data_IF_957767888991
#
_entry.id   IF_957767888991
#
_cell.length_a   1.000
_cell.length_b   1.000
_cell.length_c   1.000
_cell.angle_alpha   90.00
_cell.angle_beta   90.00
_cell.angle_gamma   90.00
#
_symmetry.space_group_name_H-M   'P 1'
#
loop_
_entity.id
_entity.type
_entity.pdbx_description
1 polymer ?
2 non-polymer ?
3 non-polymer ?
4 water ?
#
# COMPACT_ATOMS: atom_id res chain seq x y z
N UNK A 1 0.25 4.13 -7.01
CA UNK A 1 -0.90 4.84 -7.68
C UNK A 1 -0.56 6.30 -8.04
N UNK A 2 0.45 6.89 -7.38
CA UNK A 2 0.87 8.29 -7.52
C UNK A 2 2.34 8.46 -7.11
N UNK A 3 2.92 9.69 -7.20
CA UNK A 3 4.34 9.95 -6.99
C UNK A 3 4.86 9.60 -5.58
N UNK A 4 4.00 9.66 -4.58
CA UNK A 4 4.33 9.28 -3.20
C UNK A 4 4.61 7.78 -3.12
N UNK A 5 3.73 6.99 -3.71
CA UNK A 5 3.85 5.52 -3.78
C UNK A 5 5.04 5.14 -4.67
N UNK A 6 5.35 5.96 -5.70
CA UNK A 6 6.53 5.74 -6.57
C UNK A 6 7.82 5.84 -5.74
N UNK A 7 7.94 6.87 -4.93
CA UNK A 7 9.13 7.06 -4.08
C UNK A 7 9.21 5.90 -3.08
N UNK A 8 8.10 5.58 -2.40
CA UNK A 8 8.04 4.51 -1.38
C UNK A 8 8.49 3.19 -2.00
N UNK A 9 7.94 2.87 -3.16
CA UNK A 9 8.32 1.63 -3.89
C UNK A 9 9.81 1.62 -4.22
N UNK A 10 10.39 2.74 -4.65
CA UNK A 10 11.82 2.81 -5.05
C UNK A 10 12.70 2.47 -3.83
N UNK A 11 12.34 2.96 -2.66
CA UNK A 11 13.04 2.64 -1.39
C UNK A 11 12.83 1.18 -1.00
N UNK A 12 11.60 0.67 -1.07
CA UNK A 12 11.33 -0.71 -0.60
C UNK A 12 12.11 -1.70 -1.47
N UNK A 13 12.17 -1.46 -2.77
CA UNK A 13 12.73 -2.48 -3.71
C UNK A 13 14.26 -2.58 -3.58
N UNK A 14 14.98 -1.54 -3.13
CA UNK A 14 16.46 -1.59 -3.09
C UNK A 14 16.99 -1.50 -1.66
N UNK A 15 16.24 -0.94 -0.71
CA UNK A 15 16.84 -0.57 0.58
C UNK A 15 16.17 -1.25 1.77
N UNK A 16 15.47 -2.36 1.57
CA UNK A 16 14.83 -3.10 2.71
C UNK A 16 15.20 -4.57 2.65
N UNK A 17 15.34 -5.13 3.85
CA UNK A 17 15.50 -6.59 4.07
C UNK A 17 14.46 -7.00 5.09
N UNK A 18 14.21 -8.30 5.20
CA UNK A 18 13.37 -8.86 6.27
C UNK A 18 14.31 -9.28 7.40
N UNK A 19 14.20 -8.67 8.57
CA UNK A 19 15.04 -9.02 9.73
C UNK A 19 14.20 -9.85 10.69
N UNK A 20 14.80 -10.91 11.25
CA UNK A 20 14.13 -11.79 12.23
C UNK A 20 15.01 -11.86 13.48
N UNK A 21 14.48 -11.45 14.63
CA UNK A 21 15.11 -11.62 15.96
C UNK A 21 14.22 -12.59 16.74
N UNK A 22 14.56 -12.86 18.01
CA UNK A 22 13.75 -13.72 18.91
C UNK A 22 12.42 -13.03 19.25
N UNK A 23 12.26 -11.73 18.91
CA UNK A 23 11.03 -10.94 19.23
C UNK A 23 10.19 -10.73 17.97
N UNK A 24 10.56 -11.31 16.82
CA UNK A 24 9.67 -11.35 15.65
C UNK A 24 10.34 -11.00 14.33
N UNK A 25 9.52 -10.85 13.31
CA UNK A 25 9.93 -10.46 11.95
C UNK A 25 9.69 -8.96 11.77
N UNK A 26 10.67 -8.20 11.28
CA UNK A 26 10.57 -6.73 11.11
C UNK A 26 11.01 -6.32 9.72
N UNK A 27 10.33 -5.34 9.13
CA UNK A 27 10.89 -4.54 8.03
C UNK A 27 12.16 -3.86 8.59
N UNK A 28 13.26 -3.90 7.83
CA UNK A 28 14.56 -3.27 8.20
C UNK A 28 15.02 -2.43 7.01
N UNK A 29 15.23 -1.16 7.27
CA UNK A 29 15.72 -0.15 6.29
C UNK A 29 17.25 -0.13 6.28
N UNK A 30 17.81 -0.48 5.13
CA UNK A 30 19.24 -0.34 4.87
C UNK A 30 19.56 1.10 4.48
N UNK A 31 20.60 1.71 5.05
CA UNK A 31 20.84 3.18 4.85
C UNK A 31 22.07 3.40 3.97
N UNK A 32 23.18 2.71 4.23
CA UNK A 32 24.40 2.85 3.38
C UNK A 32 25.32 1.72 3.82
N UNK A 33 26.22 1.30 2.93
CA UNK A 33 27.26 0.27 3.23
C UNK A 33 26.53 -0.95 3.84
N UNK A 34 26.87 -1.38 5.07
CA UNK A 34 26.25 -2.57 5.70
C UNK A 34 25.45 -2.07 6.92
N UNK A 35 25.06 -0.80 6.91
CA UNK A 35 24.40 -0.13 8.09
C UNK A 35 22.90 -0.10 7.82
N UNK A 36 22.10 -0.61 8.76
CA UNK A 36 20.62 -0.62 8.69
C UNK A 36 20.05 -0.14 10.03
N UNK A 37 18.74 0.12 10.05
CA UNK A 37 18.04 0.52 11.31
C UNK A 37 16.86 -0.44 11.59
N UNK A 38 16.46 -0.53 12.85
CA UNK A 38 15.34 -1.39 13.30
C UNK A 38 14.84 -0.81 14.61
N UNK A 39 13.56 -0.98 15.00
CA UNK A 39 13.13 -0.51 16.32
C UNK A 39 13.92 -1.23 17.43
N UNK A 40 14.24 -0.48 18.50
CA UNK A 40 15.07 -1.00 19.60
C UNK A 40 14.37 -2.17 20.30
N UNK A 41 13.04 -2.22 20.29
CA UNK A 41 12.26 -3.32 20.93
C UNK A 41 12.40 -4.63 20.14
N UNK A 42 13.03 -4.61 18.97
CA UNK A 42 13.43 -5.87 18.30
C UNK A 42 14.49 -6.62 19.11
N UNK A 43 15.20 -5.99 20.06
CA UNK A 43 16.22 -6.64 20.93
C UNK A 43 17.27 -7.40 20.09
N UNK A 44 17.97 -6.67 19.23
CA UNK A 44 19.01 -7.25 18.33
C UNK A 44 20.13 -7.80 19.21
N UNK A 45 20.55 -9.03 18.93
CA UNK A 45 21.67 -9.70 19.61
C UNK A 45 22.90 -9.80 18.72
N UNK A 46 23.70 -10.84 18.92
CA UNK A 46 25.01 -11.05 18.26
C UNK A 46 24.76 -11.70 16.90
N UNK A 47 23.61 -12.36 16.75
CA UNK A 47 23.17 -13.01 15.49
C UNK A 47 21.74 -12.55 15.16
N UNK A 48 21.49 -12.28 13.89
CA UNK A 48 20.15 -11.90 13.38
C UNK A 48 19.94 -12.68 12.07
N UNK A 49 18.70 -12.93 11.64
CA UNK A 49 18.38 -13.50 10.31
C UNK A 49 18.02 -12.34 9.37
N UNK A 50 18.62 -12.32 8.19
CA UNK A 50 18.43 -11.29 7.14
C UNK A 50 17.95 -12.08 5.91
N UNK A 51 16.70 -11.89 5.51
CA UNK A 51 16.14 -12.67 4.38
C UNK A 51 16.43 -14.16 4.60
N UNK A 52 16.25 -14.64 5.84
CA UNK A 52 16.35 -16.06 6.29
C UNK A 52 17.78 -16.62 6.23
N UNK A 53 18.78 -15.75 6.22
CA UNK A 53 20.23 -16.15 6.24
C UNK A 53 20.80 -15.74 7.62
N UNK A 54 21.37 -16.68 8.33
CA UNK A 54 22.08 -16.38 9.60
C UNK A 54 23.20 -15.36 9.34
N UNK A 55 23.23 -14.25 10.07
CA UNK A 55 24.11 -13.08 9.83
C UNK A 55 24.67 -12.58 11.18
N UNK A 56 25.98 -12.51 11.29
CA UNK A 56 26.64 -11.90 12.47
C UNK A 56 26.36 -10.40 12.54
N UNK A 57 26.11 -9.88 13.73
CA UNK A 57 25.96 -8.42 13.98
C UNK A 57 27.32 -7.86 14.39
N UNK A 58 27.90 -6.99 13.56
CA UNK A 58 29.27 -6.47 13.82
C UNK A 58 29.18 -5.37 14.88
N UNK A 59 28.04 -4.66 14.98
CA UNK A 59 27.78 -3.58 15.96
C UNK A 59 26.28 -3.30 16.04
N UNK A 60 25.78 -2.98 17.23
CA UNK A 60 24.38 -2.53 17.40
C UNK A 60 24.35 -1.42 18.44
N UNK A 61 23.72 -0.29 18.13
CA UNK A 61 23.68 0.83 19.11
C UNK A 61 22.24 1.38 19.23
N UNK A 62 21.67 1.24 20.41
CA UNK A 62 20.36 1.80 20.78
C UNK A 62 20.51 3.30 21.01
N UNK A 63 20.02 4.12 20.10
CA UNK A 63 20.20 5.58 20.20
C UNK A 63 19.35 6.15 21.33
N UNK A 64 19.93 7.15 22.00
CA UNK A 64 19.24 7.98 23.02
C UNK A 64 19.61 9.43 22.74
N UNK A 65 18.78 10.39 23.10
CA UNK A 65 19.13 11.80 22.90
C UNK A 65 20.05 12.25 24.04
N UNK A 66 20.45 13.51 23.98
CA UNK A 66 21.49 14.07 24.90
C UNK A 66 20.83 14.43 26.23
N UNK A 67 19.54 14.16 26.41
CA UNK A 67 18.92 14.02 27.78
C UNK A 67 18.94 12.56 28.25
N UNK A 68 19.57 11.63 27.51
CA UNK A 68 19.56 10.19 27.87
C UNK A 68 18.11 9.72 27.85
N UNK A 69 17.31 10.14 26.86
CA UNK A 69 15.94 9.64 26.62
C UNK A 69 15.96 8.70 25.39
N UNK A 70 15.29 7.57 25.52
CA UNK A 70 15.13 6.58 24.43
C UNK A 70 14.76 7.30 23.12
N UNK A 71 15.32 6.89 21.99
CA UNK A 71 14.76 7.32 20.68
C UNK A 71 14.09 6.18 19.91
N UNK A 72 14.25 4.93 20.36
CA UNK A 72 13.62 3.71 19.81
C UNK A 72 14.24 3.34 18.47
N UNK A 73 15.39 3.93 18.10
CA UNK A 73 16.14 3.48 16.88
C UNK A 73 17.37 2.70 17.36
N UNK A 74 17.63 1.55 16.74
CA UNK A 74 18.90 0.81 16.89
C UNK A 74 19.58 0.82 15.52
N UNK A 75 20.84 1.20 15.48
CA UNK A 75 21.65 1.19 14.22
C UNK A 75 22.41 -0.11 14.26
N UNK A 76 22.30 -0.88 13.20
CA UNK A 76 22.94 -2.22 13.18
C UNK A 76 23.93 -2.23 12.03
N UNK A 77 25.14 -2.72 12.26
CA UNK A 77 26.08 -3.03 11.17
C UNK A 77 26.09 -4.53 10.96
N UNK A 78 25.80 -5.01 9.75
CA UNK A 78 25.60 -6.44 9.43
C UNK A 78 26.86 -6.99 8.75
N UNK A 79 27.28 -8.19 9.14
CA UNK A 79 28.39 -8.88 8.41
C UNK A 79 27.84 -9.49 7.14
N UNK A 80 27.45 -8.64 6.21
CA UNK A 80 26.79 -9.05 4.94
C UNK A 80 27.81 -8.87 3.80
N UNK A 81 27.68 -9.65 2.71
CA UNK A 81 28.65 -9.64 1.58
C UNK A 81 28.26 -8.60 0.53
N UNK A 82 27.29 -7.75 0.84
CA UNK A 82 26.76 -6.80 -0.17
C UNK A 82 26.41 -5.51 0.57
N UNK A 83 26.59 -4.36 -0.09
CA UNK A 83 26.26 -3.02 0.46
C UNK A 83 24.89 -2.54 -0.02
N UNK A 84 24.26 -1.70 0.78
CA UNK A 84 23.01 -1.00 0.41
C UNK A 84 23.37 0.19 -0.46
N UNK A 85 22.51 0.49 -1.41
CA UNK A 85 22.45 1.81 -2.05
C UNK A 85 22.48 2.89 -0.97
N UNK A 86 23.36 3.86 -1.08
CA UNK A 86 23.49 4.99 -0.13
C UNK A 86 22.26 5.91 -0.31
N UNK A 87 21.37 5.99 0.69
CA UNK A 87 20.16 6.86 0.68
C UNK A 87 20.26 7.98 1.72
N UNK A 88 21.44 8.26 2.26
CA UNK A 88 21.54 9.29 3.33
C UNK A 88 21.13 10.67 2.82
N UNK A 89 21.25 10.96 1.51
CA UNK A 89 20.82 12.28 0.97
C UNK A 89 19.29 12.42 1.01
N UNK A 90 18.52 11.36 1.31
CA UNK A 90 17.04 11.44 1.41
C UNK A 90 16.60 11.67 2.86
N UNK A 91 17.53 11.69 3.81
CA UNK A 91 17.22 11.89 5.25
C UNK A 91 17.11 13.37 5.56
N UNK A 92 16.08 13.78 6.32
CA UNK A 92 15.95 15.15 6.80
C UNK A 92 17.08 15.52 7.76
N UNK A 93 17.42 16.80 7.82
CA UNK A 93 18.43 17.30 8.78
C UNK A 93 17.81 17.73 10.10
N UNK A 94 16.54 18.12 10.13
CA UNK A 94 15.88 18.70 11.32
C UNK A 94 14.55 17.99 11.60
N UNK A 95 14.05 18.11 12.85
CA UNK A 95 12.71 17.62 13.25
C UNK A 95 11.68 18.48 12.52
N UNK A 96 10.61 17.90 12.01
CA UNK A 96 9.65 18.67 11.19
C UNK A 96 8.33 17.93 11.20
N UNK A 97 7.30 18.61 10.71
CA UNK A 97 5.98 18.08 10.32
C UNK A 97 5.99 17.88 8.80
N UNK A 98 5.11 17.04 8.28
CA UNK A 98 5.09 16.64 6.85
C UNK A 98 3.64 16.49 6.38
N UNK A 99 3.41 16.74 5.09
CA UNK A 99 2.12 16.34 4.46
C UNK A 99 2.29 15.03 3.68
N UNK A 100 1.24 14.21 3.64
CA UNK A 100 1.04 13.20 2.57
C UNK A 100 2.14 12.16 2.63
N UNK A 101 2.26 11.44 3.74
CA UNK A 101 3.26 10.38 3.89
C UNK A 101 2.67 9.01 3.53
N UNK A 102 3.57 8.06 3.24
CA UNK A 102 3.26 6.63 2.98
C UNK A 102 4.06 5.82 4.00
N UNK A 103 3.42 4.83 4.60
CA UNK A 103 4.08 3.79 5.44
C UNK A 103 4.14 2.51 4.64
N UNK A 104 5.34 1.95 4.48
CA UNK A 104 5.61 0.76 3.62
C UNK A 104 6.18 -0.38 4.47
N UNK A 105 5.67 -1.59 4.28
CA UNK A 105 6.04 -2.78 5.07
C UNK A 105 6.31 -3.92 4.12
N UNK A 106 7.32 -4.71 4.40
CA UNK A 106 7.61 -5.95 3.66
C UNK A 106 8.06 -7.03 4.64
N UNK A 107 7.13 -7.91 4.99
CA UNK A 107 7.40 -9.12 5.83
C UNK A 107 6.71 -10.34 5.20
N UNK A 108 6.98 -11.55 5.72
CA UNK A 108 6.21 -12.80 5.41
C UNK A 108 4.68 -12.58 5.58
N UNK A 109 4.25 -11.92 6.66
CA UNK A 109 2.81 -11.69 6.99
C UNK A 109 2.21 -10.62 6.05
N UNK A 110 2.98 -9.58 5.73
CA UNK A 110 2.51 -8.39 4.96
C UNK A 110 3.50 -8.03 3.84
N UNK A 111 3.57 -8.78 2.72
CA UNK A 111 4.44 -8.41 1.62
C UNK A 111 3.86 -7.27 0.76
N UNK A 112 4.73 -6.37 0.27
CA UNK A 112 4.39 -5.29 -0.70
C UNK A 112 3.21 -4.48 -0.19
N UNK A 113 3.23 -4.10 1.08
CA UNK A 113 2.15 -3.32 1.74
C UNK A 113 2.51 -1.84 1.74
N UNK A 114 1.62 -0.98 1.23
CA UNK A 114 1.77 0.49 1.21
C UNK A 114 0.49 1.10 1.79
N UNK A 115 0.62 2.06 2.73
CA UNK A 115 -0.51 2.74 3.41
C UNK A 115 -0.32 4.24 3.29
N UNK A 116 -1.26 4.98 2.64
CA UNK A 116 -1.20 6.44 2.68
C UNK A 116 -1.75 6.92 4.04
N UNK A 117 -0.88 7.47 4.88
CA UNK A 117 -1.23 7.80 6.29
C UNK A 117 -1.60 9.25 6.41
N UNK A 118 -1.35 10.05 5.37
CA UNK A 118 -1.71 11.47 5.34
C UNK A 118 -0.74 12.33 6.10
N UNK A 119 -1.26 13.28 6.87
CA UNK A 119 -0.46 14.32 7.54
C UNK A 119 0.33 13.72 8.71
N UNK A 120 1.58 14.11 8.85
CA UNK A 120 2.48 13.62 9.94
C UNK A 120 2.82 14.78 10.87
N UNK A 121 2.47 14.67 12.16
CA UNK A 121 2.77 15.67 13.20
C UNK A 121 4.11 15.37 13.90
N UNK A 122 4.91 16.41 14.12
CA UNK A 122 6.05 16.35 15.09
C UNK A 122 5.45 16.27 16.49
N UNK A 123 5.21 15.06 16.99
CA UNK A 123 4.45 14.82 18.24
C UNK A 123 5.38 15.04 19.44
N UNK A 124 6.61 14.57 19.32
CA UNK A 124 7.64 14.79 20.34
C UNK A 124 7.67 13.69 21.37
N UNK A 125 7.26 14.00 22.59
CA UNK A 125 7.31 13.01 23.70
C UNK A 125 6.15 12.01 23.56
N UNK A 126 6.44 10.72 23.74
CA UNK A 126 5.46 9.61 23.84
C UNK A 126 5.93 8.65 24.91
N UNK A 127 5.02 8.22 25.78
CA UNK A 127 5.24 7.06 26.67
C UNK A 127 4.92 5.81 25.85
N UNK A 128 5.94 5.21 25.26
CA UNK A 128 5.80 4.10 24.30
C UNK A 128 5.99 2.79 25.04
N UNK A 129 4.89 2.06 25.29
CA UNK A 129 4.94 0.79 26.04
C UNK A 129 5.56 1.01 27.43
N UNK A 130 5.32 2.15 28.06
CA UNK A 130 5.92 2.46 29.37
C UNK A 130 7.31 3.10 29.32
N UNK A 131 7.92 3.29 28.14
CA UNK A 131 9.27 3.91 28.01
C UNK A 131 9.13 5.34 27.52
N UNK A 132 9.53 6.37 28.29
CA UNK A 132 9.58 7.75 27.80
C UNK A 132 10.44 7.81 26.52
N UNK A 133 9.87 8.35 25.47
CA UNK A 133 10.50 8.31 24.11
C UNK A 133 10.40 9.71 23.51
N UNK A 134 11.46 10.19 22.85
CA UNK A 134 11.48 11.50 22.16
C UNK A 134 11.49 11.34 20.63
N UNK A 135 11.32 12.48 19.95
CA UNK A 135 11.37 12.62 18.46
C UNK A 135 10.38 11.69 17.76
N UNK A 136 9.16 11.59 18.30
CA UNK A 136 8.07 10.75 17.73
C UNK A 136 7.26 11.58 16.72
N UNK A 137 7.00 10.95 15.58
CA UNK A 137 6.08 11.43 14.51
C UNK A 137 4.74 10.72 14.71
N UNK A 138 3.61 11.39 14.47
CA UNK A 138 2.28 10.74 14.67
C UNK A 138 1.45 10.91 13.41
N UNK A 139 0.77 9.84 13.01
CA UNK A 139 -0.19 9.84 11.88
C UNK A 139 -1.49 9.17 12.33
N UNK A 140 -2.61 9.59 11.72
CA UNK A 140 -3.96 9.13 12.17
C UNK A 140 -4.36 7.92 11.34
N UNK A 141 -3.69 6.79 11.54
CA UNK A 141 -4.07 5.52 10.89
C UNK A 141 -3.96 4.43 11.94
N UNK A 142 -4.99 3.54 12.03
CA UNK A 142 -5.01 2.41 12.96
C UNK A 142 -4.06 1.31 12.50
N UNK A 143 -2.77 1.55 12.72
CA UNK A 143 -1.67 0.58 12.48
C UNK A 143 -1.81 -0.59 13.49
N UNK A 144 -1.31 -1.77 13.10
CA UNK A 144 -1.54 -3.05 13.81
C UNK A 144 -0.20 -3.75 13.99
N UNK A 145 -0.18 -4.78 14.85
CA UNK A 145 0.94 -5.73 15.01
C UNK A 145 1.37 -6.19 13.61
N UNK A 146 2.68 -6.17 13.35
CA UNK A 146 3.32 -6.60 12.10
C UNK A 146 3.96 -5.46 11.30
N UNK A 147 3.64 -4.21 11.62
CA UNK A 147 4.05 -3.02 10.85
C UNK A 147 5.30 -2.36 11.43
N UNK A 148 5.79 -2.81 12.59
CA UNK A 148 6.96 -2.17 13.21
C UNK A 148 8.18 -2.31 12.30
N UNK A 149 8.92 -1.20 12.14
CA UNK A 149 10.11 -1.16 11.27
C UNK A 149 9.70 -0.65 9.89
N UNK A 150 8.38 -0.50 9.66
CA UNK A 150 7.88 0.02 8.38
C UNK A 150 8.48 1.37 8.08
N UNK A 151 8.70 1.68 6.81
CA UNK A 151 9.38 2.93 6.40
C UNK A 151 8.34 4.02 6.15
N UNK A 152 8.55 5.16 6.75
CA UNK A 152 7.71 6.37 6.51
C UNK A 152 8.45 7.31 5.54
N UNK A 153 7.81 7.60 4.40
CA UNK A 153 8.38 8.46 3.35
C UNK A 153 7.36 9.52 2.95
N UNK A 154 7.88 10.64 2.46
CA UNK A 154 7.19 11.57 1.55
C UNK A 154 7.92 11.49 0.22
N UNK A 155 7.43 12.15 -0.83
CA UNK A 155 8.20 12.26 -2.10
C UNK A 155 9.56 12.90 -1.77
N UNK A 156 10.62 12.18 -2.05
CA UNK A 156 11.99 12.69 -1.93
C UNK A 156 12.53 12.54 -0.53
N UNK A 157 11.76 12.15 0.51
CA UNK A 157 12.37 11.98 1.86
C UNK A 157 11.97 10.70 2.61
N UNK A 158 12.95 10.11 3.31
CA UNK A 158 12.75 8.97 4.24
C UNK A 158 12.81 9.56 5.64
N UNK A 159 11.66 9.63 6.32
CA UNK A 159 11.54 10.52 7.51
C UNK A 159 11.50 9.72 8.82
N UNK A 160 11.23 8.42 8.78
CA UNK A 160 11.00 7.65 10.02
C UNK A 160 10.84 6.16 9.83
N UNK A 161 10.84 5.44 10.95
CA UNK A 161 10.46 4.01 10.98
C UNK A 161 9.37 3.80 12.06
N UNK A 162 8.32 3.06 11.68
CA UNK A 162 7.08 2.82 12.51
C UNK A 162 7.49 2.04 13.77
N UNK A 163 7.10 2.52 14.97
CA UNK A 163 7.53 1.82 16.22
C UNK A 163 6.34 1.49 17.13
N UNK A 164 5.12 1.95 16.83
CA UNK A 164 3.97 1.66 17.72
C UNK A 164 2.67 2.29 17.27
N UNK A 165 1.61 2.05 18.04
CA UNK A 165 0.26 2.57 17.80
C UNK A 165 -0.60 2.42 19.03
N UNK A 166 -1.76 3.10 19.08
CA UNK A 166 -2.71 3.04 20.22
C UNK A 166 -4.07 2.55 19.72
N UNK A 167 -4.14 2.02 18.50
CA UNK A 167 -5.38 1.52 17.88
C UNK A 167 -6.01 2.52 16.93
N UNK A 168 -5.88 3.83 17.18
CA UNK A 168 -6.42 4.92 16.33
C UNK A 168 -5.28 5.67 15.60
N UNK A 169 -4.16 5.86 16.30
CA UNK A 169 -2.96 6.57 15.77
C UNK A 169 -1.76 5.60 15.65
N UNK A 170 -0.83 5.94 14.75
CA UNK A 170 0.48 5.30 14.58
C UNK A 170 1.61 6.26 14.88
N UNK A 171 2.75 5.71 15.31
CA UNK A 171 3.92 6.45 15.82
C UNK A 171 5.19 5.94 15.15
N UNK A 172 6.02 6.87 14.68
CA UNK A 172 7.30 6.53 14.04
C UNK A 172 8.42 7.25 14.79
N UNK A 173 9.60 6.65 14.87
CA UNK A 173 10.83 7.31 15.31
C UNK A 173 11.43 8.07 14.12
N UNK A 174 11.76 9.33 14.32
CA UNK A 174 12.48 10.17 13.30
C UNK A 174 13.78 9.51 12.89
N UNK A 175 14.03 9.53 11.60
CA UNK A 175 15.40 9.38 11.06
C UNK A 175 15.95 10.80 10.76
N UNK A 176 17.16 11.08 11.19
CA UNK A 176 17.89 12.33 10.93
C UNK A 176 19.24 12.02 10.26
N UNK A 177 19.68 12.89 9.35
CA UNK A 177 20.97 12.77 8.62
C UNK A 177 22.10 12.58 9.64
N UNK A 178 22.04 13.26 10.79
CA UNK A 178 23.14 13.31 11.78
C UNK A 178 23.34 11.94 12.43
N UNK A 179 22.38 11.01 12.33
CA UNK A 179 22.54 9.69 12.96
C UNK A 179 23.58 8.86 12.19
N UNK A 180 23.84 9.19 10.91
CA UNK A 180 24.52 8.29 9.95
C UNK A 180 25.73 8.93 9.27
N UNK A 181 26.29 9.96 9.90
CA UNK A 181 27.65 10.46 9.58
C UNK A 181 28.66 9.42 10.09
N UNK A 182 29.75 9.22 9.37
CA UNK A 182 30.76 8.14 9.61
C UNK A 182 32.13 8.78 9.88
N UNK B 2 -4.64 -10.33 8.38
CA UNK B 2 -5.41 -11.62 8.37
C UNK B 2 -5.23 -12.38 7.06
N UNK B 3 -6.14 -13.33 6.72
CA UNK B 3 -6.18 -13.98 5.39
C UNK B 3 -6.82 -13.10 4.31
N UNK B 4 -7.18 -11.86 4.68
CA UNK B 4 -7.41 -10.73 3.76
C UNK B 4 -6.29 -10.59 2.74
N UNK B 5 -5.02 -10.70 3.18
CA UNK B 5 -3.84 -10.56 2.29
C UNK B 5 -3.69 -11.74 1.34
N UNK B 6 -3.82 -12.99 1.81
CA UNK B 6 -3.83 -14.18 0.94
C UNK B 6 -4.89 -14.01 -0.16
N UNK B 7 -6.09 -13.62 0.24
CA UNK B 7 -7.26 -13.51 -0.68
C UNK B 7 -6.90 -12.46 -1.74
N UNK B 8 -6.47 -11.28 -1.32
CA UNK B 8 -6.10 -10.18 -2.26
C UNK B 8 -5.03 -10.70 -3.25
N UNK B 9 -4.03 -11.42 -2.74
CA UNK B 9 -2.94 -11.96 -3.59
C UNK B 9 -3.48 -12.98 -4.58
N UNK B 10 -4.43 -13.84 -4.19
CA UNK B 10 -4.96 -14.91 -5.06
C UNK B 10 -5.74 -14.27 -6.21
N UNK B 11 -6.49 -13.23 -5.89
CA UNK B 11 -7.27 -12.48 -6.91
C UNK B 11 -6.29 -11.74 -7.85
N UNK B 12 -5.28 -11.07 -7.30
CA UNK B 12 -4.22 -10.38 -8.09
C UNK B 12 -3.60 -11.39 -9.08
N UNK B 13 -3.07 -12.49 -8.57
CA UNK B 13 -2.25 -13.43 -9.38
C UNK B 13 -3.02 -13.97 -10.59
N UNK B 14 -4.26 -14.43 -10.43
CA UNK B 14 -5.03 -15.14 -11.50
C UNK B 14 -6.03 -14.22 -12.24
N UNK B 15 -6.51 -13.14 -11.62
CA UNK B 15 -7.67 -12.38 -12.16
C UNK B 15 -7.37 -10.91 -12.48
N UNK B 16 -6.14 -10.44 -12.37
CA UNK B 16 -5.78 -9.01 -12.60
C UNK B 16 -4.79 -8.92 -13.76
N UNK B 17 -5.10 -8.07 -14.76
CA UNK B 17 -4.25 -7.78 -15.94
C UNK B 17 -4.00 -6.27 -16.05
N UNK B 18 -2.98 -5.88 -16.84
CA UNK B 18 -2.67 -4.44 -17.14
C UNK B 18 -3.39 -4.09 -18.44
N UNK B 19 -4.34 -3.16 -18.39
CA UNK B 19 -5.10 -2.69 -19.57
C UNK B 19 -4.58 -1.31 -19.93
N UNK B 20 -4.31 -1.06 -21.21
CA UNK B 20 -3.83 0.26 -21.69
C UNK B 20 -4.81 0.72 -22.76
N UNK B 21 -5.41 1.88 -22.51
CA UNK B 21 -6.30 2.62 -23.44
C UNK B 21 -5.53 3.85 -23.95
N UNK B 22 -6.21 4.66 -24.78
CA UNK B 22 -5.72 6.00 -25.21
C UNK B 22 -5.31 6.82 -23.99
N UNK B 23 -5.89 6.57 -22.81
CA UNK B 23 -5.68 7.39 -21.58
C UNK B 23 -4.49 6.88 -20.75
N UNK B 24 -3.99 5.69 -21.01
CA UNK B 24 -2.86 5.09 -20.28
C UNK B 24 -3.22 3.76 -19.61
N UNK B 25 -2.57 3.44 -18.48
CA UNK B 25 -2.68 2.06 -17.91
C UNK B 25 -3.67 2.06 -16.73
N UNK B 26 -4.41 0.95 -16.65
CA UNK B 26 -5.43 0.71 -15.60
C UNK B 26 -5.31 -0.73 -15.10
N UNK B 27 -5.41 -0.94 -13.80
CA UNK B 27 -5.61 -2.27 -13.22
C UNK B 27 -6.98 -2.78 -13.71
N UNK B 28 -7.01 -3.90 -14.41
CA UNK B 28 -8.28 -4.48 -14.91
C UNK B 28 -8.53 -5.81 -14.19
N UNK B 29 -9.78 -6.03 -13.79
CA UNK B 29 -10.24 -7.30 -13.18
C UNK B 29 -10.94 -8.18 -14.22
N UNK B 30 -10.37 -9.33 -14.52
CA UNK B 30 -11.10 -10.38 -15.24
C UNK B 30 -12.07 -11.12 -14.35
N UNK B 31 -13.28 -11.35 -14.81
CA UNK B 31 -14.37 -11.89 -13.95
C UNK B 31 -14.68 -13.36 -14.31
N UNK B 32 -14.86 -13.68 -15.57
CA UNK B 32 -15.17 -15.04 -16.09
C UNK B 32 -15.03 -15.02 -17.61
N UNK B 33 -14.79 -16.18 -18.23
CA UNK B 33 -14.66 -16.25 -19.71
C UNK B 33 -13.73 -15.12 -20.20
N UNK B 34 -14.18 -14.30 -21.16
CA UNK B 34 -13.33 -13.18 -21.69
C UNK B 34 -13.93 -11.84 -21.24
N UNK B 35 -14.60 -11.85 -20.09
CA UNK B 35 -15.34 -10.68 -19.56
C UNK B 35 -14.51 -10.08 -18.44
N UNK B 36 -14.25 -8.77 -18.52
CA UNK B 36 -13.48 -8.00 -17.52
C UNK B 36 -14.16 -6.66 -17.24
N UNK B 37 -13.72 -5.98 -16.20
CA UNK B 37 -14.26 -4.63 -15.83
C UNK B 37 -13.11 -3.65 -15.65
N UNK B 38 -13.40 -2.40 -15.96
CA UNK B 38 -12.44 -1.25 -15.92
C UNK B 38 -13.30 -0.03 -15.61
N UNK B 39 -12.79 1.02 -14.95
CA UNK B 39 -13.55 2.28 -14.78
C UNK B 39 -13.98 2.92 -16.09
N UNK B 40 -15.19 3.47 -16.15
CA UNK B 40 -15.72 4.09 -17.39
C UNK B 40 -14.76 5.20 -17.87
N UNK B 41 -14.11 5.93 -16.96
CA UNK B 41 -13.20 7.04 -17.32
C UNK B 41 -11.95 6.56 -18.09
N UNK B 42 -11.69 5.24 -18.20
CA UNK B 42 -10.57 4.69 -19.02
C UNK B 42 -10.82 4.93 -20.52
N UNK B 43 -12.07 5.20 -20.92
CA UNK B 43 -12.40 5.52 -22.33
C UNK B 43 -11.98 4.36 -23.26
N UNK B 44 -12.56 3.20 -23.01
CA UNK B 44 -12.24 1.96 -23.78
C UNK B 44 -12.70 2.17 -25.23
N UNK B 45 -11.86 1.79 -26.19
CA UNK B 45 -12.21 1.94 -27.61
C UNK B 45 -12.45 0.61 -28.27
N UNK B 46 -12.10 0.48 -29.56
CA UNK B 46 -12.28 -0.76 -30.34
C UNK B 46 -11.15 -1.73 -30.04
N UNK B 47 -10.03 -1.20 -29.57
CA UNK B 47 -8.74 -1.94 -29.37
C UNK B 47 -8.24 -1.54 -28.00
N UNK B 48 -7.68 -2.49 -27.28
CA UNK B 48 -7.06 -2.28 -25.96
C UNK B 48 -5.81 -3.14 -25.90
N UNK B 49 -4.81 -2.74 -25.10
CA UNK B 49 -3.63 -3.59 -24.81
C UNK B 49 -3.85 -4.30 -23.48
N UNK B 50 -3.66 -5.60 -23.47
CA UNK B 50 -3.79 -6.43 -22.25
C UNK B 50 -2.41 -7.02 -21.98
N UNK B 51 -1.72 -6.59 -20.92
CA UNK B 51 -0.31 -7.01 -20.68
C UNK B 51 0.51 -6.79 -21.95
N UNK B 52 0.30 -5.65 -22.62
CA UNK B 52 1.11 -5.17 -23.78
C UNK B 52 0.77 -5.92 -25.06
N UNK B 53 -0.29 -6.72 -25.09
CA UNK B 53 -0.79 -7.37 -26.33
C UNK B 53 -2.01 -6.60 -26.89
N UNK B 54 -1.86 -6.03 -28.08
CA UNK B 54 -3.00 -5.47 -28.87
C UNK B 54 -4.15 -6.50 -28.91
N UNK B 55 -5.33 -6.12 -28.40
CA UNK B 55 -6.52 -7.00 -28.24
C UNK B 55 -7.80 -6.27 -28.71
N UNK B 56 -8.55 -6.92 -29.59
CA UNK B 56 -9.86 -6.41 -30.03
C UNK B 56 -10.83 -6.47 -28.84
N UNK B 57 -11.53 -5.36 -28.61
CA UNK B 57 -12.68 -5.33 -27.67
C UNK B 57 -13.95 -5.62 -28.45
N UNK B 58 -14.55 -6.77 -28.21
CA UNK B 58 -15.77 -7.21 -28.95
C UNK B 58 -16.99 -6.42 -28.48
N UNK B 59 -17.04 -6.06 -27.20
CA UNK B 59 -18.22 -5.38 -26.62
C UNK B 59 -17.75 -4.57 -25.42
N UNK B 60 -18.27 -3.36 -25.30
CA UNK B 60 -18.07 -2.49 -24.12
C UNK B 60 -19.43 -1.93 -23.70
N UNK B 61 -19.75 -2.06 -22.42
CA UNK B 61 -21.01 -1.58 -21.81
C UNK B 61 -20.67 -0.65 -20.66
N UNK B 62 -21.02 0.64 -20.80
CA UNK B 62 -20.84 1.63 -19.70
C UNK B 62 -22.07 1.50 -18.79
N UNK B 63 -21.93 0.81 -17.64
CA UNK B 63 -23.09 0.40 -16.85
C UNK B 63 -23.81 1.61 -16.23
N UNK B 64 -25.13 1.52 -16.26
CA UNK B 64 -26.10 2.43 -15.58
C UNK B 64 -27.16 1.58 -14.87
N UNK B 65 -27.70 2.06 -13.75
CA UNK B 65 -28.73 1.31 -13.00
C UNK B 65 -30.11 1.63 -13.57
N UNK B 66 -31.14 1.13 -12.91
CA UNK B 66 -32.54 1.23 -13.41
C UNK B 66 -33.11 2.65 -13.21
N UNK B 67 -32.44 3.53 -12.48
CA UNK B 67 -32.79 4.98 -12.41
C UNK B 67 -32.10 5.72 -13.57
N UNK B 68 -31.45 4.99 -14.46
CA UNK B 68 -30.67 5.57 -15.58
C UNK B 68 -29.56 6.48 -15.03
N UNK B 69 -28.88 6.02 -14.00
CA UNK B 69 -27.74 6.75 -13.39
C UNK B 69 -26.46 5.95 -13.64
N UNK B 70 -25.40 6.67 -13.93
CA UNK B 70 -24.03 6.14 -14.12
C UNK B 70 -23.64 5.30 -12.91
N UNK B 71 -22.99 4.18 -13.18
CA UNK B 71 -22.29 3.35 -12.14
C UNK B 71 -20.74 3.41 -12.24
N UNK B 72 -20.16 3.97 -13.32
CA UNK B 72 -18.70 4.21 -13.52
C UNK B 72 -17.91 2.88 -13.69
N UNK B 73 -18.60 1.79 -14.03
CA UNK B 73 -18.02 0.49 -14.43
C UNK B 73 -18.31 0.29 -15.90
N UNK B 74 -17.29 -0.03 -16.68
CA UNK B 74 -17.48 -0.55 -18.04
C UNK B 74 -17.17 -2.05 -18.04
N UNK B 75 -18.07 -2.84 -18.58
CA UNK B 75 -17.89 -4.31 -18.75
C UNK B 75 -17.39 -4.53 -20.17
N UNK B 76 -16.25 -5.21 -20.36
CA UNK B 76 -15.70 -5.43 -21.73
C UNK B 76 -15.66 -6.93 -22.03
N UNK B 77 -15.85 -7.30 -23.30
CA UNK B 77 -15.70 -8.69 -23.79
C UNK B 77 -14.50 -8.69 -24.75
N UNK B 78 -13.45 -9.41 -24.40
CA UNK B 78 -12.15 -9.33 -25.12
C UNK B 78 -12.03 -10.49 -26.12
N UNK B 79 -11.45 -10.20 -27.28
CA UNK B 79 -11.05 -11.24 -28.29
C UNK B 79 -9.67 -11.80 -27.91
N UNK B 80 -9.61 -12.74 -26.96
CA UNK B 80 -8.35 -13.44 -26.57
C UNK B 80 -8.66 -14.91 -26.21
N UNK B 81 -7.65 -15.77 -26.39
CA UNK B 81 -7.73 -17.24 -26.20
C UNK B 81 -7.92 -17.56 -24.73
N UNK B 82 -7.11 -16.95 -23.87
CA UNK B 82 -7.11 -17.25 -22.41
C UNK B 82 -8.48 -16.89 -21.82
N UNK B 83 -8.98 -17.77 -20.96
CA UNK B 83 -10.24 -17.60 -20.21
C UNK B 83 -9.86 -17.18 -18.79
N UNK B 84 -10.59 -16.23 -18.18
CA UNK B 84 -10.35 -15.81 -16.78
C UNK B 84 -10.91 -16.88 -15.85
N UNK B 85 -10.24 -17.13 -14.74
CA UNK B 85 -10.77 -17.96 -13.61
C UNK B 85 -12.09 -17.35 -13.13
N UNK B 86 -13.19 -18.12 -13.12
CA UNK B 86 -14.53 -17.60 -12.73
C UNK B 86 -14.51 -17.22 -11.26
N UNK B 87 -14.76 -15.95 -10.91
CA UNK B 87 -14.82 -15.43 -9.52
C UNK B 87 -16.19 -14.81 -9.22
N UNK B 88 -17.23 -15.10 -10.00
CA UNK B 88 -18.58 -14.52 -9.77
C UNK B 88 -19.14 -14.92 -8.40
N UNK B 89 -18.74 -16.09 -7.87
CA UNK B 89 -19.19 -16.57 -6.55
C UNK B 89 -18.61 -15.70 -5.44
N UNK B 90 -17.60 -14.87 -5.70
CA UNK B 90 -17.04 -13.95 -4.68
C UNK B 90 -17.63 -12.55 -4.75
N UNK B 91 -18.55 -12.28 -5.69
CA UNK B 91 -19.19 -10.92 -5.82
C UNK B 91 -20.36 -10.82 -4.86
N UNK B 92 -20.49 -9.73 -4.09
CA UNK B 92 -21.67 -9.51 -3.25
C UNK B 92 -22.97 -9.49 -4.05
N UNK B 93 -24.03 -9.98 -3.41
CA UNK B 93 -25.39 -10.00 -3.99
C UNK B 93 -26.08 -8.65 -3.80
N UNK B 94 -25.76 -7.96 -2.72
CA UNK B 94 -26.43 -6.70 -2.30
C UNK B 94 -25.41 -5.63 -1.93
N UNK B 95 -25.87 -4.38 -1.83
CA UNK B 95 -25.07 -3.23 -1.36
C UNK B 95 -24.78 -3.43 0.12
N UNK B 96 -23.60 -3.03 0.60
CA UNK B 96 -23.19 -3.31 2.00
C UNK B 96 -22.00 -2.44 2.42
N UNK B 97 -21.78 -2.35 3.74
CA UNK B 97 -20.54 -1.77 4.34
C UNK B 97 -19.59 -2.93 4.65
N UNK B 98 -18.29 -2.67 4.78
CA UNK B 98 -17.28 -3.74 4.99
C UNK B 98 -16.18 -3.27 5.96
N UNK B 99 -15.50 -4.21 6.60
CA UNK B 99 -14.28 -3.88 7.38
C UNK B 99 -13.03 -4.49 6.74
N UNK B 100 -11.89 -3.89 7.06
CA UNK B 100 -10.53 -4.45 6.77
C UNK B 100 -10.41 -4.79 5.28
N UNK B 101 -10.76 -3.85 4.41
CA UNK B 101 -10.57 -3.99 2.96
C UNK B 101 -9.12 -3.76 2.54
N UNK B 102 -8.75 -4.39 1.42
CA UNK B 102 -7.47 -4.19 0.70
C UNK B 102 -7.76 -3.69 -0.71
N UNK B 103 -6.98 -2.71 -1.16
CA UNK B 103 -6.96 -2.19 -2.55
C UNK B 103 -5.67 -2.70 -3.21
N UNK B 104 -5.80 -3.45 -4.30
CA UNK B 104 -4.68 -4.12 -5.00
C UNK B 104 -4.48 -3.50 -6.39
N UNK B 105 -3.31 -2.85 -6.55
CA UNK B 105 -2.90 -2.07 -7.77
C UNK B 105 -1.94 -2.92 -8.60
N UNK B 106 -2.11 -2.95 -9.92
CA UNK B 106 -1.23 -3.70 -10.83
C UNK B 106 -1.08 -2.96 -12.16
N UNK B 107 0.05 -2.26 -12.33
CA UNK B 107 0.41 -1.59 -13.62
C UNK B 107 1.90 -1.83 -13.91
N UNK B 108 2.40 -1.34 -15.05
CA UNK B 108 3.86 -1.39 -15.37
C UNK B 108 4.65 -0.65 -14.30
N UNK B 109 4.13 0.46 -13.87
CA UNK B 109 4.78 1.37 -12.89
C UNK B 109 4.66 0.82 -11.47
N UNK B 110 3.53 0.17 -11.16
CA UNK B 110 3.18 -0.30 -9.80
C UNK B 110 2.77 -1.77 -9.85
N UNK B 111 3.73 -2.71 -10.00
CA UNK B 111 3.40 -4.11 -10.09
C UNK B 111 3.08 -4.65 -8.69
N UNK B 112 2.09 -5.52 -8.56
CA UNK B 112 1.87 -6.20 -7.24
C UNK B 112 1.98 -5.24 -6.04
N UNK B 113 1.18 -4.17 -5.95
CA UNK B 113 1.13 -3.23 -4.77
C UNK B 113 -0.17 -3.40 -3.96
N UNK B 114 -0.13 -3.60 -2.64
CA UNK B 114 -1.33 -3.85 -1.80
C UNK B 114 -1.51 -2.73 -0.78
N UNK B 115 -2.68 -2.11 -0.78
CA UNK B 115 -2.96 -0.92 0.07
C UNK B 115 -4.11 -1.24 1.02
N UNK B 116 -3.85 -1.56 2.31
CA UNK B 116 -4.89 -1.72 3.32
C UNK B 116 -5.62 -0.37 3.39
N UNK B 117 -6.92 -0.35 3.14
CA UNK B 117 -7.68 0.93 3.26
C UNK B 117 -8.52 0.89 4.54
N UNK B 118 -8.86 -0.32 5.00
CA UNK B 118 -9.58 -0.59 6.26
C UNK B 118 -11.08 -0.48 6.08
N UNK B 119 -11.71 0.45 6.81
CA UNK B 119 -13.19 0.53 6.86
C UNK B 119 -13.71 1.16 5.57
N UNK B 120 -14.70 0.50 4.99
CA UNK B 120 -15.41 0.88 3.72
C UNK B 120 -16.90 1.09 4.02
N UNK B 121 -17.41 2.28 3.70
CA UNK B 121 -18.83 2.70 3.86
C UNK B 121 -19.57 2.60 2.52
N UNK B 122 -20.78 2.04 2.52
CA UNK B 122 -21.81 2.28 1.48
C UNK B 122 -22.14 3.78 1.45
N UNK B 123 -21.51 4.54 0.59
CA UNK B 123 -21.57 6.02 0.58
C UNK B 123 -22.76 6.43 -0.29
N UNK B 124 -22.97 5.67 -1.37
CA UNK B 124 -24.12 5.77 -2.29
C UNK B 124 -23.88 6.78 -3.41
N UNK B 125 -24.52 7.95 -3.31
CA UNK B 125 -24.54 8.97 -4.40
C UNK B 125 -23.27 9.81 -4.35
N UNK B 126 -22.64 10.04 -5.48
CA UNK B 126 -21.45 10.93 -5.62
C UNK B 126 -21.51 11.68 -6.94
N UNK B 127 -21.29 13.00 -6.90
CA UNK B 127 -21.06 13.77 -8.15
C UNK B 127 -19.59 13.60 -8.54
N UNK B 128 -19.29 12.71 -9.49
CA UNK B 128 -17.89 12.38 -9.86
C UNK B 128 -17.51 13.03 -11.18
N UNK B 129 -16.62 14.05 -11.13
CA UNK B 129 -16.19 14.85 -12.28
C UNK B 129 -17.37 15.42 -13.03
N UNK B 130 -18.45 15.77 -12.29
CA UNK B 130 -19.64 16.42 -12.85
C UNK B 130 -20.76 15.42 -13.19
N UNK B 131 -20.50 14.11 -13.08
CA UNK B 131 -21.45 13.05 -13.43
C UNK B 131 -22.06 12.44 -12.18
N UNK B 132 -23.39 12.56 -12.00
CA UNK B 132 -24.12 11.86 -10.94
C UNK B 132 -23.98 10.32 -11.00
N UNK B 133 -23.53 9.74 -9.89
CA UNK B 133 -23.05 8.35 -9.82
C UNK B 133 -23.65 7.64 -8.61
N UNK B 134 -24.05 6.40 -8.80
CA UNK B 134 -24.62 5.57 -7.70
C UNK B 134 -23.66 4.46 -7.27
N UNK B 135 -24.02 3.84 -6.14
CA UNK B 135 -23.36 2.63 -5.57
C UNK B 135 -21.87 2.86 -5.36
N UNK B 136 -21.49 4.01 -4.82
CA UNK B 136 -20.08 4.30 -4.47
C UNK B 136 -19.77 3.75 -3.07
N UNK B 137 -18.64 3.03 -2.97
CA UNK B 137 -17.98 2.69 -1.68
C UNK B 137 -16.94 3.77 -1.35
N UNK B 138 -16.82 4.15 -0.07
CA UNK B 138 -15.85 5.18 0.35
C UNK B 138 -14.93 4.60 1.45
N UNK B 139 -13.66 4.97 1.37
CA UNK B 139 -12.61 4.66 2.38
C UNK B 139 -11.72 5.87 2.55
N UNK B 140 -11.04 5.98 3.70
CA UNK B 140 -10.00 7.00 3.85
C UNK B 140 -8.91 6.76 2.83
N UNK B 141 -8.38 7.85 2.24
CA UNK B 141 -7.35 7.86 1.18
C UNK B 141 -6.75 9.25 1.10
N UNK B 142 -5.95 9.64 2.12
CA UNK B 142 -5.44 11.01 2.24
C UNK B 142 -4.19 11.24 1.38
N UNK B 143 -4.34 11.10 0.06
CA UNK B 143 -3.29 11.27 -0.96
C UNK B 143 -4.02 11.62 -2.26
N UNK B 144 -3.32 12.18 -3.23
CA UNK B 144 -3.92 12.40 -4.57
C UNK B 144 -3.28 11.33 -5.46
N UNK B 145 -4.01 10.25 -5.67
CA UNK B 145 -3.62 9.14 -6.58
C UNK B 145 -4.01 9.51 -8.01
N UNK B 146 -3.27 8.97 -8.99
CA UNK B 146 -3.61 9.01 -10.41
C UNK B 146 -4.78 8.10 -10.76
N UNK B 147 -4.93 7.79 -12.04
CA UNK B 147 -6.17 7.22 -12.62
C UNK B 147 -6.20 5.68 -12.55
N UNK B 148 -5.07 4.98 -12.31
CA UNK B 148 -4.90 3.57 -12.72
C UNK B 148 -5.87 2.65 -11.93
N UNK B 149 -6.31 3.06 -10.76
CA UNK B 149 -7.29 2.32 -9.93
C UNK B 149 -6.75 1.00 -9.44
N UNK B 150 -7.63 0.05 -9.15
CA UNK B 150 -7.28 -1.17 -8.40
C UNK B 150 -8.48 -1.90 -7.87
N UNK B 151 -8.29 -3.11 -7.40
CA UNK B 151 -9.37 -4.02 -6.99
C UNK B 151 -9.52 -3.96 -5.49
N UNK B 152 -10.74 -3.82 -5.00
CA UNK B 152 -11.03 -3.74 -3.55
C UNK B 152 -11.57 -5.10 -3.09
N UNK B 153 -10.90 -5.71 -2.11
CA UNK B 153 -11.32 -7.01 -1.57
C UNK B 153 -11.42 -6.97 -0.04
N UNK B 154 -12.17 -7.92 0.47
CA UNK B 154 -12.21 -8.28 1.91
C UNK B 154 -11.86 -9.75 1.97
N UNK B 155 -11.83 -10.36 3.16
CA UNK B 155 -11.79 -11.83 3.25
C UNK B 155 -13.05 -12.38 2.58
N UNK B 156 -12.87 -13.13 1.51
CA UNK B 156 -13.94 -13.87 0.86
C UNK B 156 -14.68 -13.07 -0.20
N UNK B 157 -14.48 -11.77 -0.37
CA UNK B 157 -15.34 -11.05 -1.35
C UNK B 157 -14.54 -10.05 -2.19
N UNK B 158 -14.90 -9.97 -3.47
CA UNK B 158 -14.42 -8.90 -4.38
C UNK B 158 -15.52 -7.85 -4.48
N UNK B 159 -15.33 -6.72 -3.84
CA UNK B 159 -16.45 -5.77 -3.53
C UNK B 159 -16.48 -4.58 -4.49
N UNK B 160 -15.40 -4.22 -5.18
CA UNK B 160 -15.43 -3.01 -6.02
C UNK B 160 -14.13 -2.76 -6.76
N UNK B 161 -14.12 -1.74 -7.63
CA UNK B 161 -12.91 -1.23 -8.31
C UNK B 161 -12.80 0.28 -8.05
N UNK B 162 -11.61 0.74 -7.72
CA UNK B 162 -11.29 2.16 -7.40
C UNK B 162 -11.56 3.04 -8.63
N UNK B 163 -12.42 4.05 -8.50
CA UNK B 163 -12.81 4.94 -9.61
C UNK B 163 -12.39 6.40 -9.38
N UNK B 164 -12.05 6.83 -8.16
CA UNK B 164 -11.64 8.23 -7.94
C UNK B 164 -11.35 8.56 -6.48
N UNK B 165 -11.27 9.85 -6.18
CA UNK B 165 -10.95 10.33 -4.82
C UNK B 165 -10.93 11.84 -4.73
N UNK B 166 -10.94 12.41 -3.52
CA UNK B 166 -11.03 13.89 -3.33
C UNK B 166 -9.88 14.39 -2.46
N UNK B 167 -8.75 13.64 -2.41
CA UNK B 167 -7.55 13.97 -1.62
C UNK B 167 -7.62 13.55 -0.17
N UNK B 168 -8.82 13.34 0.39
CA UNK B 168 -9.07 12.87 1.76
C UNK B 168 -9.70 11.49 1.71
N UNK B 169 -10.58 11.27 0.73
CA UNK B 169 -11.33 9.99 0.66
C UNK B 169 -11.07 9.35 -0.70
N UNK B 170 -11.16 8.03 -0.76
CA UNK B 170 -11.11 7.23 -1.98
C UNK B 170 -12.45 6.62 -2.28
N UNK B 171 -12.75 6.43 -3.57
CA UNK B 171 -14.10 5.98 -4.01
C UNK B 171 -13.95 4.81 -4.96
N UNK B 172 -14.74 3.77 -4.73
CA UNK B 172 -14.84 2.56 -5.58
C UNK B 172 -16.28 2.33 -6.04
N UNK B 173 -16.45 1.85 -7.26
CA UNK B 173 -17.73 1.36 -7.80
C UNK B 173 -17.96 -0.06 -7.29
N UNK B 174 -19.14 -0.29 -6.74
CA UNK B 174 -19.53 -1.63 -6.24
C UNK B 174 -19.49 -2.61 -7.41
N UNK B 175 -19.04 -3.83 -7.15
CA UNK B 175 -19.34 -4.96 -8.06
C UNK B 175 -20.45 -5.79 -7.41
N UNK B 176 -21.46 -6.15 -8.18
CA UNK B 176 -22.58 -7.00 -7.72
C UNK B 176 -22.71 -8.22 -8.63
N UNK B 177 -23.16 -9.32 -8.03
CA UNK B 177 -23.33 -10.60 -8.75
C UNK B 177 -24.25 -10.43 -9.94
N UNK B 178 -25.32 -9.64 -9.79
CA UNK B 178 -26.32 -9.52 -10.87
C UNK B 178 -25.73 -8.80 -12.09
N UNK B 179 -24.57 -8.14 -12.01
CA UNK B 179 -24.01 -7.46 -13.22
C UNK B 179 -23.54 -8.47 -14.28
N UNK B 180 -23.31 -9.71 -13.89
CA UNK B 180 -22.60 -10.73 -14.71
C UNK B 180 -23.39 -12.03 -14.86
N UNK B 181 -24.66 -12.07 -14.50
CA UNK B 181 -25.50 -13.28 -14.70
C UNK B 181 -25.86 -13.44 -16.18
X LIG C 1 -6.97 4.36 -29.16
X LIG C 1 -6.34 2.34 -27.79
X LIG C 1 -5.30 1.74 -27.10
X LIG C 1 -4.05 2.35 -27.01
X LIG C 1 -3.82 3.58 -27.62
X LIG C 1 -4.87 4.16 -28.30
X LIG C 1 -4.96 5.35 -29.04
X LIG C 1 -3.88 6.31 -29.24
X LIG C 1 -7.37 7.55 -29.84
X LIG C 1 -6.25 5.39 -29.53
X LIG C 1 -6.75 6.48 -30.50
X LIG C 1 -6.12 3.57 -28.39
X LIG D 1 -21.95 -9.41 -18.55
X LIG D 1 -21.63 -9.36 -20.03
X LIG D 1 -21.78 -11.11 -18.09
X LIG D 1 -23.73 -9.31 -18.42
#
# INVERSE_FOLDING_TARGET
>A
MGPGFDFAQAIMKKNTVIARTEKGEFTMLGVYDRVAVIPTHASVGEIIYINDVETRVLDACALRDLTDTNLEITIVKLDRNQKFRDIRHFLPRCEDDYNDAVLSVHTSKFPNMYIPVGQVTNYGFLNLGGTPTHRILMYNFPTRAGQCGGVVTTTGKVIGIHVGGNGAQGFAAMLLHSYFTD
>B
MGPGFDFAQAIMKKNTVIARTEKGEFTMLGVYDRVAVIPTHASVGEIIYINDVETRVLDACALRDLTDTNLEITIVKLDRNQKFRDIRHFLPRCEDDYNDAVLSVHTSKFPNMYIPVGQVTNYGFLNLGGTPTHRILMYNFPTRAGQCGGVVTTTGKVIGIHVGGNGAQGFAAMLLHSYFTD
>C hetero
1 T1U N1 C4 C5 C6 C7 C8 N C O C1 C2 C3
>D hetero
1 DMS S O C1 C2
#
